data_IF_030835448876
#
_entry.id   IF_030835448876
#
_cell.length_a   1.000
_cell.length_b   1.000
_cell.length_c   1.000
_cell.angle_alpha   90.00
_cell.angle_beta   90.00
_cell.angle_gamma   90.00
#
_symmetry.space_group_name_H-M   'P 1'
#
loop_
_entity.id
_entity.type
_entity.pdbx_description
1 polymer ?
#
# COMPACT_ATOMS: atom_id res chain seq x y z
N UNK A 1 2.64 7.75 -9.21
CA UNK A 1 3.84 7.01 -9.59
C UNK A 1 4.88 6.81 -7.68
N UNK A 2 4.97 5.71 -7.40
CA UNK A 2 6.14 5.57 -6.20
C UNK A 2 7.27 5.40 -5.98
N UNK A 3 7.80 6.04 -7.27
CA UNK A 3 9.31 5.76 -7.42
C UNK A 3 9.81 4.78 -6.92
N UNK A 4 9.63 3.35 -7.50
CA UNK A 4 9.80 1.90 -7.02
C UNK A 4 10.05 1.29 -5.59
N UNK A 5 8.66 2.33 -4.87
CA UNK A 5 8.27 1.87 -3.05
C UNK A 5 9.48 2.49 -2.23
N UNK A 6 10.13 3.52 -3.17
CA UNK A 6 11.53 4.07 -2.05
C UNK A 6 10.65 4.10 -0.68
N UNK A 7 9.79 4.96 -0.63
CA UNK A 7 9.17 5.67 0.53
C UNK A 7 8.47 4.84 1.64
N UNK A 8 8.80 4.03 2.48
CA UNK A 8 7.78 3.21 3.38
C UNK A 8 7.07 4.59 4.45
N UNK A 9 5.84 4.05 4.19
CA UNK A 9 5.06 4.44 5.14
C UNK A 9 4.66 4.12 6.84
N UNK A 10 4.27 2.21 6.35
CA UNK A 10 4.44 1.62 7.71
C UNK A 10 4.18 -0.07 7.29
N UNK A 11 3.87 -0.80 8.17
CA UNK A 11 3.82 -2.25 7.67
C UNK A 11 2.99 -2.50 8.85
N UNK A 12 1.92 -3.57 8.69
CA UNK A 12 1.32 -4.43 9.71
C UNK A 12 0.99 -5.77 9.41
N UNK A 13 0.31 -6.48 9.81
CA UNK A 13 -0.07 -8.25 9.27
C UNK A 13 -0.23 -8.51 7.92
N UNK A 14 -1.03 -7.89 7.14
CA UNK A 14 -1.80 -7.21 5.96
C UNK A 14 -0.79 -6.95 4.84
N UNK A 15 0.44 -6.24 4.94
CA UNK A 15 0.99 -5.55 4.48
C UNK A 15 2.12 -4.23 4.64
N UNK A 16 2.72 -3.88 3.56
CA UNK A 16 3.49 -2.62 3.62
C UNK A 16 3.52 -1.30 2.85
N UNK A 17 2.95 -0.61 3.35
CA UNK A 17 1.88 1.15 3.29
C UNK A 17 3.09 1.72 2.60
N UNK A 18 3.47 2.76 0.96
CA UNK A 18 4.36 3.18 0.84
C UNK A 18 3.90 4.54 0.47
N UNK A 19 4.67 5.57 0.46
CA UNK A 19 4.30 6.93 -0.59
C UNK A 19 3.55 7.03 -2.15
N UNK A 20 3.02 6.96 -2.84
CA UNK A 20 2.86 7.57 -4.26
C UNK A 20 1.90 8.80 -4.85
N UNK A 21 2.73 9.10 -5.62
CA UNK A 21 1.93 10.18 -5.65
C UNK A 21 1.25 10.61 -7.55
N UNK A 22 -0.16 10.87 -7.79
CA UNK A 22 -0.87 10.62 -8.62
C UNK A 22 0.00 11.83 -9.29
N UNK A 23 -0.54 11.71 -11.18
CA UNK A 23 -0.11 13.05 -11.77
C UNK A 23 -0.83 14.17 -11.74
N UNK A 24 -1.84 14.21 -10.76
CA UNK A 24 -2.53 15.93 -10.49
C UNK A 24 -2.10 16.41 -9.28
N UNK A 25 -0.35 15.52 -9.05
CA UNK A 25 0.08 16.13 -7.69
C UNK A 25 -0.72 15.89 -6.50
N UNK A 26 -1.83 14.69 -6.35
CA UNK A 26 -2.29 14.56 -4.89
C UNK A 26 -1.64 13.37 -4.44
N UNK A 27 -1.15 13.21 -2.97
CA UNK A 27 -0.23 12.25 -2.14
C UNK A 27 -1.55 11.05 -2.01
N UNK A 28 -0.94 10.07 -2.24
CA UNK A 28 -1.80 8.45 -2.04
C UNK A 28 -0.77 8.09 -1.12
N UNK A 29 -1.54 7.02 -0.74
CA UNK A 29 -0.91 5.92 0.08
C UNK A 29 -1.30 4.25 -0.44
N UNK A 30 -0.22 3.83 -0.91
CA UNK A 30 -0.12 2.40 -2.09
C UNK A 30 0.39 1.40 -0.64
N UNK A 31 -0.71 0.22 -0.51
CA UNK A 31 -0.52 -0.47 0.23
C UNK A 31 -0.11 -1.90 -0.43
N UNK A 32 0.75 -2.39 -0.66
CA UNK A 32 0.91 -3.97 -0.93
C UNK A 32 0.93 -4.89 0.40
N UNK A 33 0.12 -5.75 -0.24
CA UNK A 33 -0.57 -7.03 0.41
C UNK A 33 0.82 -8.54 0.53
N UNK A 34 0.74 -8.42 1.60
CA UNK A 34 1.60 -9.63 2.01
C UNK A 34 1.35 -11.11 1.25
N UNK A 35 2.00 -12.15 0.78
CA UNK A 35 1.05 -12.98 0.33
C UNK A 35 0.86 -14.36 1.23
N UNK A 36 -0.01 -13.55 2.47
CA UNK A 36 -0.70 -14.30 3.43
C UNK A 36 -1.92 -15.30 3.07
N UNK A 37 -2.58 -16.26 3.62
CA UNK A 37 -3.36 -17.19 3.21
C UNK A 37 -4.60 -16.69 3.32
N UNK A 38 -5.01 -15.34 3.55
CA UNK A 38 -6.12 -14.51 3.32
C UNK A 38 -6.59 -14.10 1.98
N UNK A 39 -7.58 -14.35 1.48
CA UNK A 39 -8.28 -13.98 0.28
C UNK A 39 -8.36 -12.14 0.28
N UNK A 40 -7.73 -11.39 0.76
CA UNK A 40 -7.31 -10.41 0.28
C UNK A 40 -8.78 -9.06 0.95
N UNK A 41 -9.86 -10.03 1.21
CA UNK A 41 -11.39 -9.78 1.04
C UNK A 41 -11.37 -8.93 2.95
N UNK A 42 -10.06 -9.34 3.66
CA UNK A 42 -10.36 -8.70 4.62
C UNK A 42 -9.83 -7.39 5.40
N UNK A 43 -8.68 -7.12 3.61
CA UNK A 43 -8.67 -5.65 3.85
C UNK A 43 -9.50 -4.65 2.91
N UNK A 44 -10.79 -5.31 2.05
CA UNK A 44 -11.28 -5.04 1.21
C UNK A 44 -12.57 -4.17 2.49
N UNK A 45 -12.72 -4.84 3.32
CA UNK A 45 -13.67 -4.43 4.49
C UNK A 45 -13.02 -3.29 5.05
N UNK A 46 -11.72 -2.83 4.98
CA UNK A 46 -10.75 -1.99 6.16
C UNK A 46 -11.27 -0.01 5.37
#
# INVERSE_FOLDING_TARGET
>A
MTNNFEVKLGQGGYGTVYKGKLLNDRHVAVKILNASKGNGEEFMNE
#
